data_IF_393935066301
#
_entry.id   IF_393935066301
#
_cell.length_a   1.000
_cell.length_b   1.000
_cell.length_c   1.000
_cell.angle_alpha   90.00
_cell.angle_beta   90.00
_cell.angle_gamma   90.00
#
_symmetry.space_group_name_H-M   'P 1'
#
loop_
_entity.id
_entity.type
_entity.pdbx_description
1 polymer ?
#
# COMPACT_ATOMS: atom_id res chain seq x y z
N UNK A 1 65.90 2.15 -33.81
CA UNK A 1 64.63 2.38 -34.44
C UNK A 1 63.72 1.43 -33.62
N UNK A 2 64.49 0.59 -33.39
CA UNK A 2 63.94 -0.74 -32.59
C UNK A 2 62.98 -0.23 -31.53
N UNK A 3 64.03 0.22 -30.44
CA UNK A 3 63.28 0.68 -28.93
C UNK A 3 62.15 1.41 -28.67
N UNK A 4 61.92 2.35 -30.11
CA UNK A 4 60.53 3.43 -29.78
C UNK A 4 59.87 3.14 -30.54
N UNK A 5 60.03 2.17 -31.21
CA UNK A 5 58.36 1.23 -31.86
C UNK A 5 57.95 0.31 -30.30
N UNK A 6 59.06 -0.61 -29.23
CA UNK A 6 58.26 -1.08 -28.59
C UNK A 6 57.82 0.17 -27.00
N UNK A 7 58.37 1.32 -26.67
CA UNK A 7 57.83 2.25 -25.87
C UNK A 7 56.23 2.41 -26.67
N UNK A 8 55.91 2.77 -28.08
CA UNK A 8 54.86 3.16 -28.99
C UNK A 8 53.56 2.00 -28.50
N UNK A 9 54.07 0.84 -28.40
CA UNK A 9 53.17 -0.37 -28.54
C UNK A 9 52.92 -0.63 -27.24
N UNK A 10 53.26 -0.51 -26.39
CA UNK A 10 53.38 -0.59 -24.87
C UNK A 10 52.23 1.05 -24.43
N UNK A 11 52.36 2.23 -24.50
CA UNK A 11 51.63 3.21 -24.61
C UNK A 11 50.54 3.05 -25.12
N UNK A 12 50.50 2.14 -26.36
CA UNK A 12 49.05 1.95 -26.81
C UNK A 12 47.95 0.85 -26.62
N UNK A 13 48.96 0.03 -25.82
CA UNK A 13 48.60 -0.96 -24.55
C UNK A 13 47.76 -0.82 -23.62
N UNK A 14 48.52 0.04 -23.07
CA UNK A 14 48.06 0.73 -21.44
C UNK A 14 47.26 1.67 -22.26
N UNK A 15 46.76 2.58 -22.96
CA UNK A 15 45.95 3.22 -23.34
C UNK A 15 44.68 2.43 -23.35
N UNK A 16 44.76 1.71 -23.98
CA UNK A 16 43.83 0.33 -24.88
C UNK A 16 42.57 -0.25 -23.49
N UNK A 17 43.81 -0.81 -21.88
CA UNK A 17 43.18 -1.04 -20.74
C UNK A 17 43.04 0.35 -19.77
N UNK A 18 42.88 1.31 -20.44
CA UNK A 18 42.63 2.48 -19.69
C UNK A 18 40.90 2.69 -20.50
N UNK A 19 40.60 2.26 -21.76
CA UNK A 19 39.27 2.25 -22.09
C UNK A 19 38.57 1.51 -21.90
N UNK A 20 38.75 0.51 -21.56
CA UNK A 20 37.98 -0.83 -21.23
C UNK A 20 37.09 -0.89 -19.58
N UNK A 21 37.06 0.08 -18.79
CA UNK A 21 36.27 -0.11 -17.56
C UNK A 21 35.53 0.80 -16.85
N UNK A 22 35.19 1.47 -18.06
CA UNK A 22 33.61 2.37 -17.66
C UNK A 22 32.52 1.32 -17.56
N UNK A 23 32.68 0.05 -16.95
CA UNK A 23 31.20 -0.18 -16.39
C UNK A 23 29.88 0.67 -15.40
N UNK A 24 29.27 1.40 -16.09
CA UNK A 24 28.61 2.07 -15.66
C UNK A 24 27.89 1.48 -14.22
N UNK A 25 28.05 1.43 -13.24
CA UNK A 25 27.58 1.13 -11.95
C UNK A 25 25.95 0.94 -11.81
N UNK A 26 25.24 -0.14 -12.02
CA UNK A 26 23.91 -0.44 -11.69
C UNK A 26 23.82 0.41 -10.48
N UNK A 27 22.59 1.34 -10.84
CA UNK A 27 21.74 1.53 -9.27
C UNK A 27 21.06 0.01 -8.72
N UNK A 28 21.56 0.24 -7.56
CA UNK A 28 20.71 -0.80 -6.71
C UNK A 28 19.47 -0.02 -6.16
N UNK A 29 18.06 -0.06 -6.43
CA UNK A 29 16.92 0.24 -5.42
C UNK A 29 16.14 -1.26 -4.88
N UNK A 30 16.08 -0.79 -3.25
CA UNK A 30 15.78 -1.79 -2.50
C UNK A 30 14.25 -1.13 -2.55
N UNK A 31 13.55 -2.59 -2.46
CA UNK A 31 11.56 -1.92 -2.29
C UNK A 31 11.26 -3.02 -1.35
N UNK A 32 10.54 -2.77 -0.39
CA UNK A 32 10.41 -3.10 1.10
C UNK A 32 8.77 -2.93 0.86
N UNK A 33 8.40 -4.06 0.99
CA UNK A 33 6.77 -4.22 1.15
C UNK A 33 6.47 -4.71 2.30
N UNK A 34 5.24 -3.77 3.03
CA UNK A 34 4.38 -4.80 3.98
C UNK A 34 4.16 -6.05 4.18
N UNK A 35 3.46 -6.76 2.97
CA UNK A 35 2.62 -7.34 3.03
C UNK A 35 2.62 -7.83 1.53
N UNK A 36 1.99 -9.39 0.89
CA UNK A 36 2.26 -9.58 0.03
C UNK A 36 0.43 -9.53 -0.10
N UNK A 37 -0.12 -10.18 -0.97
CA UNK A 37 -1.61 -10.17 -1.81
C UNK A 37 -1.96 -9.24 -2.79
N UNK A 38 -3.30 -9.36 -3.68
CA UNK A 38 -3.30 -8.86 -4.93
C UNK A 38 -2.89 -7.99 -5.73
N UNK A 39 -3.26 -6.31 -4.24
CA UNK A 39 -2.75 -5.33 -4.54
C UNK A 39 -1.26 -4.99 -4.82
N UNK A 40 -1.05 -5.56 -3.56
CA UNK A 40 0.85 -5.23 -3.59
C UNK A 40 1.48 -6.51 -4.91
N UNK A 41 0.95 -6.97 -5.28
CA UNK A 41 1.58 -7.87 -6.40
C UNK A 41 1.22 -7.23 -7.61
N UNK A 42 0.24 -6.53 -8.02
CA UNK A 42 0.13 -5.70 -9.02
C UNK A 42 1.11 -4.65 -8.90
N UNK A 43 1.39 -3.96 -7.64
CA UNK A 43 2.16 -2.76 -7.46
C UNK A 43 3.92 -3.23 -7.90
N UNK A 44 3.97 -4.63 -7.36
CA UNK A 44 5.29 -5.10 -7.63
C UNK A 44 5.59 -5.48 -9.17
N UNK A 45 4.52 -5.63 -9.89
CA UNK A 45 4.84 -5.91 -11.20
C UNK A 45 5.08 -4.84 -11.79
N UNK A 46 4.28 -3.45 -11.66
CA UNK A 46 4.72 -2.36 -12.55
C UNK A 46 5.47 -2.39 -12.73
N UNK A 47 6.13 -1.86 -11.06
CA UNK A 47 7.69 -1.74 -10.62
C UNK A 47 8.89 -3.17 -11.33
N UNK A 48 8.35 -3.61 -11.51
CA UNK A 48 9.24 -4.81 -12.66
C UNK A 48 9.13 -4.66 -13.62
N UNK A 49 8.25 -4.37 -14.56
CA UNK A 49 7.58 -3.85 -15.70
C UNK A 49 8.49 -2.47 -15.98
N UNK A 50 8.63 -1.54 -15.22
CA UNK A 50 9.23 -0.30 -15.38
C UNK A 50 11.09 -0.66 -15.38
N UNK A 51 11.52 -1.12 -14.49
CA UNK A 51 12.94 -1.39 -14.54
C UNK A 51 13.18 -2.19 -16.39
N UNK A 52 12.13 -3.35 -17.07
CA UNK A 52 12.48 -3.25 -18.66
C UNK A 52 13.21 -2.13 -19.11
N UNK A 53 12.78 -1.08 -18.32
CA UNK A 53 12.66 0.24 -19.35
C UNK A 53 14.28 0.81 -18.93
N UNK A 54 15.06 0.46 -18.02
CA UNK A 54 16.07 1.27 -17.48
C UNK A 54 16.84 0.08 -17.40
N UNK A 55 18.04 -0.22 -17.83
CA UNK A 55 18.81 -1.65 -17.92
C UNK A 55 20.00 -1.12 -16.77
N UNK A 56 20.17 -0.04 -15.99
CA UNK A 56 21.32 0.38 -15.21
C UNK A 56 20.62 -0.17 -14.15
N UNK A 57 19.30 -0.46 -13.82
CA UNK A 57 18.70 -0.85 -12.42
C UNK A 57 18.57 -1.87 -12.22
N UNK A 58 18.87 -2.39 -10.95
CA UNK A 58 18.91 -3.75 -10.30
C UNK A 58 17.88 -3.69 -9.02
N UNK A 59 16.27 -4.37 -8.72
CA UNK A 59 16.17 -4.16 -7.73
C UNK A 59 16.17 -5.34 -6.68
N UNK A 60 15.83 -4.65 -5.44
CA UNK A 60 16.07 -5.65 -4.14
C UNK A 60 14.84 -5.77 -3.72
N UNK A 61 13.89 -6.74 -3.73
CA UNK A 61 12.46 -6.78 -2.84
C UNK A 61 12.66 -7.50 -1.93
N UNK A 62 11.88 -7.21 -1.11
CA UNK A 62 11.83 -7.57 0.11
C UNK A 62 10.31 -8.03 0.80
N UNK A 63 9.40 -8.66 1.67
CA UNK A 63 8.32 -8.73 2.20
C UNK A 63 8.03 -8.83 3.74
N UNK A 64 7.61 -8.56 4.55
CA UNK A 64 7.60 -8.10 5.83
C UNK A 64 6.45 -9.00 6.43
N UNK A 65 5.41 -9.41 5.44
CA UNK A 65 4.54 -10.59 5.88
C UNK A 65 3.58 -9.85 7.08
N UNK A 66 3.64 -8.76 7.29
CA UNK A 66 2.78 -7.77 8.31
C UNK A 66 3.08 -7.68 9.48
N UNK A 67 4.91 -7.95 9.76
CA UNK A 67 5.62 -7.91 10.77
C UNK A 67 6.47 -6.74 10.48
N UNK A 68 6.56 -5.30 11.18
CA UNK A 68 7.18 -4.21 10.93
C UNK A 68 8.28 -4.13 11.37
N UNK A 69 8.70 -5.24 12.57
CA UNK A 69 9.81 -5.38 13.22
C UNK A 69 10.75 -6.62 12.19
N UNK A 70 9.99 -7.22 11.59
CA UNK A 70 10.31 -7.86 10.50
C UNK A 70 11.33 -6.58 9.38
N UNK A 71 10.37 -5.82 8.90
CA UNK A 71 10.26 -4.84 8.10
C UNK A 71 11.83 -4.01 8.33
N UNK A 72 11.61 -3.47 9.56
CA UNK A 72 12.81 -2.83 9.95
C UNK A 72 13.95 -3.53 9.90
N UNK A 73 14.40 -4.69 9.87
CA UNK A 73 15.54 -5.31 9.79
C UNK A 73 15.75 -5.88 8.53
N UNK A 74 14.52 -5.64 7.66
CA UNK A 74 15.14 -5.86 6.00
C UNK A 74 15.60 -4.30 5.79
N UNK A 75 15.00 -3.17 6.07
CA UNK A 75 15.76 -1.64 5.51
C UNK A 75 17.19 -1.72 6.49
N UNK A 76 17.18 -2.03 7.44
CA UNK A 76 18.81 -1.87 7.78
C UNK A 76 19.48 -2.99 7.17
N UNK A 77 19.72 -3.95 6.11
CA UNK A 77 20.08 -4.81 5.62
C UNK A 77 20.09 -4.10 4.19
N UNK A 78 19.61 -3.36 4.30
CA UNK A 78 19.16 -2.52 2.38
C UNK A 78 20.11 -1.34 3.06
N UNK A 79 20.29 -0.71 4.21
CA UNK A 79 21.31 0.53 4.34
C UNK A 79 22.89 -0.06 4.44
N UNK A 80 23.16 -1.62 5.10
CA UNK A 80 24.21 -2.21 5.47
C UNK A 80 24.54 -2.31 3.82
N UNK A 81 23.67 -3.00 3.06
CA UNK A 81 24.45 -3.07 1.13
C UNK A 81 24.48 -2.11 0.62
N UNK A 82 24.29 -0.56 1.31
CA UNK A 82 24.52 0.82 0.24
C UNK A 82 23.66 0.65 -0.55
N UNK A 83 22.11 0.46 -0.58
CA UNK A 83 21.69 0.99 -1.71
C UNK A 83 21.27 1.63 -1.88
N UNK A 84 21.34 2.29 -3.61
CA UNK A 84 21.22 4.12 -4.53
C UNK A 84 19.86 4.32 -3.76
N UNK A 85 18.66 3.52 -3.31
CA UNK A 85 17.34 4.30 -3.38
C UNK A 85 16.76 3.30 -2.65
N UNK A 86 15.86 3.35 -1.62
CA UNK A 86 14.96 2.42 -0.73
C UNK A 86 13.42 3.28 -1.27
N UNK A 87 12.51 2.34 -1.31
CA UNK A 87 11.17 2.53 -1.93
C UNK A 87 10.51 1.85 -0.93
N UNK A 88 9.53 2.24 -0.11
CA UNK A 88 8.97 1.43 0.87
C UNK A 88 7.66 1.71 1.30
N UNK A 89 7.00 0.42 1.58
CA UNK A 89 5.14 0.62 1.87
C UNK A 89 5.23 0.13 3.32
N UNK A 90 5.34 1.01 4.04
CA UNK A 90 5.57 0.99 5.63
C UNK A 90 4.53 -0.25 6.14
N UNK A 91 4.84 -1.05 6.94
CA UNK A 91 3.99 -2.00 7.60
C UNK A 91 2.87 -1.05 8.89
N UNK A 92 3.34 -0.86 9.13
CA UNK A 92 2.88 0.24 10.66
C UNK A 92 3.81 1.38 10.35
N UNK A 93 2.73 2.37 11.24
CA UNK A 93 3.81 3.94 11.75
C UNK A 93 5.02 4.06 12.90
N UNK A 94 4.54 2.88 13.74
CA UNK A 94 5.16 2.42 14.95
C UNK A 94 6.76 2.00 14.82
N UNK A 95 7.15 0.83 14.13
CA UNK A 95 7.85 0.21 13.64
C UNK A 95 8.99 0.57 12.93
N UNK A 96 8.26 0.75 11.69
CA UNK A 96 8.79 1.10 10.53
C UNK A 96 9.79 2.58 10.57
N UNK A 97 8.84 3.37 11.44
CA UNK A 97 9.62 4.86 11.21
C UNK A 97 10.64 5.16 11.66
N UNK A 98 11.56 4.22 12.83
CA UNK A 98 12.51 4.26 13.46
C UNK A 98 14.12 3.66 12.27
N UNK A 99 13.37 2.98 11.36
CA UNK A 99 14.41 2.23 10.16
C UNK A 99 14.43 3.14 8.93
N UNK A 100 13.31 3.92 8.77
CA UNK A 100 13.62 5.54 7.99
C UNK A 100 14.29 6.41 8.33
N UNK A 101 14.88 6.61 10.19
CA UNK A 101 15.48 7.79 10.20
C UNK A 101 16.77 7.24 10.26
N UNK A 102 16.91 5.83 10.36
CA UNK A 102 18.33 5.28 9.91
C UNK A 102 18.85 5.39 8.46
N UNK A 103 18.01 4.87 7.12
CA UNK A 103 17.89 5.39 6.23
C UNK A 103 18.53 6.78 6.08
N UNK A 104 17.90 8.21 6.50
CA UNK A 104 18.15 9.27 6.20
C UNK A 104 19.25 9.73 6.77
N UNK A 105 19.92 8.99 7.96
CA UNK A 105 20.90 9.80 8.27
C UNK A 105 21.87 8.58 7.60
N UNK A 106 22.11 7.74 7.24
CA UNK A 106 22.88 6.82 6.17
C UNK A 106 22.68 7.73 4.70
N UNK A 107 22.29 9.26 4.47
CA UNK A 107 22.11 9.22 3.45
C UNK A 107 21.71 8.73 2.13
N UNK A 108 21.01 7.83 2.31
CA UNK A 108 20.54 6.81 1.54
C UNK A 108 18.76 7.55 0.91
N UNK A 109 18.52 7.93 -0.03
CA UNK A 109 17.42 8.55 -0.72
C UNK A 109 16.22 7.80 0.27
N UNK A 110 14.86 7.84 0.29
CA UNK A 110 13.88 7.36 1.01
C UNK A 110 12.32 7.51 -0.25
N UNK A 111 12.17 6.55 -0.50
CA UNK A 111 10.61 7.01 -1.35
C UNK A 111 9.36 5.91 -0.39
N UNK A 112 8.19 7.31 0.27
CA UNK A 112 7.47 6.58 0.84
C UNK A 112 6.23 6.33 -0.45
N UNK A 113 5.91 4.74 -0.04
CA UNK A 113 4.56 4.39 -1.39
C UNK A 113 3.63 4.20 -0.58
N UNK A 114 2.63 4.17 -0.76
CA UNK A 114 0.72 4.35 -0.42
C UNK A 114 0.79 4.73 1.16
N UNK A 115 1.77 4.44 2.13
CA UNK A 115 1.45 4.56 3.28
C UNK A 115 2.79 5.59 3.45
N UNK A 116 2.34 6.12 5.15
CA UNK A 116 3.40 6.82 5.99
C UNK A 116 3.90 6.34 7.05
N UNK A 117 4.79 7.49 7.58
CA UNK A 117 5.59 7.05 8.63
C UNK A 117 5.40 8.04 9.21
N UNK A 118 5.58 8.32 11.29
CA UNK A 118 5.96 9.13 11.99
C UNK A 118 7.23 10.03 11.83
N UNK A 119 7.62 10.99 10.56
CA UNK A 119 8.73 11.48 10.62
C UNK A 119 8.62 11.81 9.23
N UNK A 120 9.16 13.18 8.81
CA UNK A 120 9.53 13.73 7.69
C UNK A 120 11.18 13.42 7.05
N UNK A 121 11.45 12.73 7.56
CA UNK A 121 12.80 12.71 7.11
C UNK A 121 12.62 11.59 6.23
N UNK A 122 12.37 11.63 5.09
CA UNK A 122 11.82 10.87 3.50
C UNK A 122 12.46 11.65 2.27
N UNK A 123 12.64 11.33 1.14
CA UNK A 123 13.00 12.47 -0.01
C UNK A 123 11.61 12.79 -0.28
N UNK A 124 10.45 11.82 -0.82
CA UNK A 124 9.35 12.17 -1.38
C UNK A 124 8.53 10.65 -0.79
N UNK A 125 6.81 11.48 -0.75
CA UNK A 125 5.70 10.47 -0.72
C UNK A 125 5.27 10.14 -1.92
N UNK A 126 4.94 8.94 -2.22
CA UNK A 126 3.71 8.92 -3.43
C UNK A 126 2.11 8.01 -2.59
N UNK A 127 1.26 8.82 -2.51
CA UNK A 127 -0.06 7.73 -2.12
C UNK A 127 -1.67 9.19 -2.56
N UNK A 128 -2.45 8.43 -2.08
CA UNK A 128 -3.69 9.13 -2.51
C UNK A 128 -3.99 9.83 -0.58
N UNK A 129 -4.64 10.65 -0.91
CA UNK A 129 -5.80 11.37 0.11
C UNK A 129 -6.46 10.76 0.86
N UNK A 130 -6.19 9.73 1.71
CA UNK A 130 -6.43 9.14 2.69
C UNK A 130 -8.10 9.57 3.19
N UNK A 131 -7.61 10.85 3.90
CA UNK A 131 -8.57 11.66 4.57
C UNK A 131 -9.65 12.32 3.59
N UNK A 132 -9.37 12.49 2.67
CA UNK A 132 -10.24 12.98 1.64
C UNK A 132 -11.07 11.56 1.24
N UNK A 133 -10.87 10.34 1.27
CA UNK A 133 -10.81 9.38 0.28
C UNK A 133 -12.54 8.86 1.53
N UNK A 134 -11.83 9.20 2.88
CA UNK A 134 -12.77 8.94 3.69
C UNK A 134 -14.04 9.56 4.03
N UNK A 135 -13.46 11.30 3.81
CA UNK A 135 -14.56 11.93 3.79
C UNK A 135 -15.72 12.00 2.45
N UNK A 136 -14.74 11.37 1.28
CA UNK A 136 -16.00 11.17 -0.08
C UNK A 136 -16.86 9.80 0.31
N UNK A 137 -16.79 8.75 0.87
CA UNK A 137 -17.19 7.91 1.70
C UNK A 137 -18.16 7.92 2.37
N UNK A 138 -18.24 8.86 3.47
CA UNK A 138 -18.79 9.32 4.25
C UNK A 138 -19.71 10.32 3.88
N UNK A 139 -19.73 11.50 2.90
CA UNK A 139 -20.60 12.27 1.84
C UNK A 139 -21.44 11.32 1.70
N UNK A 140 -21.03 10.29 0.34
CA UNK A 140 -21.88 9.87 -0.65
C UNK A 140 -22.60 8.91 0.13
N UNK A 141 -22.34 8.06 1.55
CA UNK A 141 -23.30 6.92 2.26
C UNK A 141 -24.56 7.93 3.26
N UNK A 142 -24.05 9.26 3.35
CA UNK A 142 -24.86 9.33 4.81
C UNK A 142 -25.76 10.52 3.17
N UNK A 143 -24.97 11.15 1.97
CA UNK A 143 -26.78 11.06 1.48
C UNK A 143 -27.68 10.02 0.93
N UNK A 144 -27.01 8.71 0.61
CA UNK A 144 -27.34 8.16 0.35
C UNK A 144 -28.35 7.81 1.45
N UNK A 145 -28.26 7.56 2.18
CA UNK A 145 -28.78 6.91 3.46
C UNK A 145 -30.36 8.42 4.34
N UNK A 146 -30.07 9.09 3.35
CA UNK A 146 -30.71 10.46 4.02
C UNK A 146 -30.48 11.09 5.28
N UNK A 147 -29.01 10.62 5.96
CA UNK A 147 -28.76 11.34 6.79
C UNK A 147 -29.08 10.21 8.39
N UNK A 148 -29.40 8.80 8.23
CA UNK A 148 -30.28 8.46 9.29
C UNK A 148 -29.82 6.58 9.19
N UNK A 149 -29.82 6.02 9.90
CA UNK A 149 -29.24 4.48 9.75
C UNK A 149 -28.00 3.87 10.05
N UNK A 150 -27.65 2.52 10.21
CA UNK A 150 -26.14 2.20 10.66
C UNK A 150 -25.44 1.82 9.74
N UNK A 151 -24.29 2.20 9.67
CA UNK A 151 -23.05 1.85 9.13
C UNK A 151 -22.08 1.30 9.49
N UNK A 152 -21.82 -0.10 8.81
CA UNK A 152 -20.61 -1.03 9.02
C UNK A 152 -19.28 -0.45 8.62
N UNK A 153 -18.43 0.10 9.41
CA UNK A 153 -16.81 0.66 8.87
C UNK A 153 -15.93 -0.83 9.31
N UNK A 154 -15.85 -1.43 7.83
CA UNK A 154 -14.71 -2.45 7.70
C UNK A 154 -13.34 -2.36 7.56
N UNK A 155 -12.61 -1.82 8.75
CA UNK A 155 -11.22 -1.18 8.28
C UNK A 155 -9.98 -2.48 8.25
N UNK A 156 -9.02 -1.83 7.71
CA UNK A 156 -7.64 -2.91 7.85
C UNK A 156 -6.71 -2.88 9.22
N UNK A 157 -5.66 -3.08 9.24
CA UNK A 157 -4.78 -2.98 10.39
C UNK A 157 -4.55 -1.62 11.16
N UNK A 158 -4.88 -1.27 12.27
CA UNK A 158 -5.48 -0.11 13.36
C UNK A 158 -4.48 0.63 12.96
N UNK A 159 -3.07 0.13 12.99
CA UNK A 159 -1.55 1.18 12.85
C UNK A 159 -1.28 1.17 11.67
N UNK A 160 -1.93 0.65 10.34
CA UNK A 160 -2.00 1.16 9.06
C UNK A 160 -2.37 2.76 8.89
N UNK A 161 -1.28 3.49 8.22
CA UNK A 161 -1.96 4.94 8.29
C UNK A 161 -3.09 4.99 7.17
N UNK A 162 -3.28 4.25 6.15
CA UNK A 162 -4.50 5.01 5.34
C UNK A 162 -5.61 4.20 6.20
N UNK A 163 -5.30 3.66 7.35
CA UNK A 163 -6.55 2.73 8.59
C UNK A 163 -7.03 4.42 9.11
N UNK A 164 -5.79 4.60 9.98
CA UNK A 164 -5.77 5.92 10.53
C UNK A 164 -6.77 7.09 9.48
N UNK A 165 -5.93 6.96 8.47
CA UNK A 165 -6.06 9.27 7.68
C UNK A 165 -8.09 8.35 7.26
N UNK A 166 -8.71 7.42 6.74
CA UNK A 166 -9.73 6.83 5.99
C UNK A 166 -10.65 7.00 7.18
N UNK A 167 -10.36 6.46 8.49
CA UNK A 167 -11.62 6.52 9.90
C UNK A 167 -11.62 7.83 10.31
N UNK A 168 -10.27 8.94 9.94
CA UNK A 168 -10.56 10.16 10.90
C UNK A 168 -11.29 10.74 9.80
N UNK A 169 -11.07 10.92 8.59
CA UNK A 169 -11.90 11.42 7.20
C UNK A 169 -13.47 11.55 7.23
N UNK A 170 -13.84 9.94 7.73
CA UNK A 170 -14.66 9.33 7.40
C UNK A 170 -15.96 9.56 8.60
N UNK A 171 -15.28 9.37 9.94
CA UNK A 171 -16.08 10.26 11.34
C UNK A 171 -15.80 12.01 11.38
N UNK A 172 -14.58 12.38 10.31
CA UNK A 172 -15.57 14.02 10.87
C UNK A 172 -16.57 14.26 10.04
N UNK A 173 -16.80 13.61 8.94
CA UNK A 173 -18.17 13.68 7.58
C UNK A 173 -19.78 13.33 9.19
N UNK A 174 -18.95 11.77 9.23
CA UNK A 174 -20.26 11.60 10.28
C UNK A 174 -20.40 12.43 11.62
N UNK A 175 -19.91 13.09 11.96
CA UNK A 175 -20.32 14.24 13.00
C UNK A 175 -21.48 15.20 13.02
N UNK A 176 -21.56 15.33 11.36
CA UNK A 176 -22.92 16.56 11.26
C UNK A 176 -23.99 15.48 10.84
N UNK A 177 -23.74 13.89 10.98
CA UNK A 177 -25.04 12.79 10.55
C UNK A 177 -25.19 12.16 11.90
N UNK A 178 -26.31 12.90 12.86
CA UNK A 178 -26.63 12.27 14.22
C UNK A 178 -27.58 11.20 14.18
N UNK A 179 -28.05 10.77 13.05
CA UNK A 179 -28.65 9.93 12.84
C UNK A 179 -28.04 8.51 12.08
N UNK A 180 -26.86 9.13 12.08
CA UNK A 180 -26.66 7.54 11.27
C UNK A 180 -25.43 7.32 12.62
N UNK A 181 -26.04 5.46 12.65
CA UNK A 181 -24.73 5.00 13.83
C UNK A 181 -23.41 4.21 13.07
N UNK A 182 -22.40 4.27 13.34
CA UNK A 182 -21.46 3.78 12.87
C UNK A 182 -20.54 2.49 13.80
N UNK A 183 -20.91 1.44 13.24
CA UNK A 183 -20.10 0.00 13.99
C UNK A 183 -18.90 -0.08 13.16
N UNK A 184 -17.70 0.01 13.88
CA UNK A 184 -16.29 -0.53 13.50
C UNK A 184 -15.87 -1.84 13.55
N UNK A 185 -15.79 -2.53 12.68
CA UNK A 185 -14.92 -4.47 12.20
C UNK A 185 -13.85 -3.82 12.07
N UNK A 186 -12.93 -4.84 12.73
CA UNK A 186 -11.50 -4.78 12.21
C UNK A 186 -10.79 -6.23 11.74
N UNK A 187 -11.09 -6.22 10.21
CA UNK A 187 -10.71 -7.11 9.42
C UNK A 187 -9.39 -7.66 8.81
N UNK A 188 -8.75 -6.45 9.04
CA UNK A 188 -7.05 -6.52 9.31
C UNK A 188 -6.59 -6.78 7.67
N UNK A 189 -7.39 -6.20 6.65
CA UNK A 189 -7.10 -6.40 5.07
C UNK A 189 -7.63 -7.88 4.74
N UNK A 190 -8.50 -8.68 5.41
CA UNK A 190 -8.43 -10.20 5.22
C UNK A 190 -10.06 -10.08 4.58
N UNK A 191 -10.39 -10.86 3.67
CA UNK A 191 -11.61 -10.62 2.91
C UNK A 191 -12.96 -11.49 3.82
N UNK A 192 -12.06 -12.96 4.05
CA UNK A 192 -12.77 -14.22 5.11
C UNK A 192 -12.73 -13.40 6.73
N UNK A 193 -11.99 -12.89 6.76
CA UNK A 193 -12.17 -12.04 8.42
C UNK A 193 -13.19 -10.94 8.22
N UNK A 194 -13.59 -10.21 7.38
CA UNK A 194 -14.20 -9.52 7.13
C UNK A 194 -15.68 -10.13 6.64
N UNK A 195 -16.18 -11.05 6.23
CA UNK A 195 -17.08 -11.47 6.09
C UNK A 195 -17.20 -12.41 7.40
N UNK A 196 -15.84 -13.02 8.42
CA UNK A 196 -16.55 -13.52 9.72
C UNK A 196 -17.02 -12.61 10.81
N UNK A 197 -16.98 -11.57 10.87
CA UNK A 197 -16.72 -10.16 10.97
C UNK A 197 -18.51 -9.63 11.01
N UNK A 198 -18.82 -9.44 9.89
CA UNK A 198 -20.31 -8.98 9.38
C UNK A 198 -21.08 -10.29 9.98
N UNK A 199 -20.79 -11.49 9.48
CA UNK A 199 -21.90 -12.63 10.14
C UNK A 199 -21.43 -12.90 11.47
N UNK A 200 -21.10 -12.61 12.07
CA UNK A 200 -20.97 -12.06 13.68
C UNK A 200 -21.70 -11.06 14.61
N UNK A 201 -21.64 -10.01 13.75
CA UNK A 201 -22.64 -8.70 13.72
C UNK A 201 -23.75 -8.81 13.40
N UNK A 202 -24.39 -9.34 12.68
CA UNK A 202 -25.63 -9.89 12.55
C UNK A 202 -26.26 -10.82 13.07
N UNK A 203 -25.20 -12.14 13.22
CA UNK A 203 -26.04 -12.70 14.49
C UNK A 203 -26.15 -12.34 15.65
N UNK A 204 -25.98 -11.78 15.83
CA UNK A 204 -26.58 -10.85 17.48
C UNK A 204 -27.26 -9.75 17.09
N UNK A 205 -28.22 -9.82 16.02
CA UNK A 205 -29.30 -9.15 15.89
C UNK A 205 -28.87 -7.60 15.36
N UNK A 206 -27.46 -7.25 14.70
CA UNK A 206 -26.83 -6.22 14.20
C UNK A 206 -27.57 -5.69 13.08
N UNK A 207 -27.61 -4.42 12.26
CA UNK A 207 -28.14 -3.85 11.04
C UNK A 207 -27.62 -3.22 10.99
N UNK A 208 -27.50 -3.42 9.27
CA UNK A 208 -26.83 -2.27 8.47
C UNK A 208 -27.70 -2.17 7.14
N UNK A 209 -27.58 -0.48 7.51
CA UNK A 209 -27.96 0.29 5.84
C UNK A 209 -26.95 0.79 4.75
N UNK A 210 -25.63 0.61 5.59
CA UNK A 210 -24.37 0.91 4.74
C UNK A 210 -23.15 0.41 5.30
N UNK A 211 -22.40 -0.38 4.02
CA UNK A 211 -21.12 -0.82 4.38
C UNK A 211 -19.77 0.20 3.91
N UNK A 212 -18.99 0.66 4.71
CA UNK A 212 -17.52 1.31 4.34
C UNK A 212 -16.15 -0.06 4.53
N UNK A 213 -16.51 -0.19 3.44
CA UNK A 213 -14.78 -1.16 3.44
C UNK A 213 -13.89 -0.21 3.33
N UNK A 214 -12.31 -0.02 4.01
CA UNK A 214 -11.91 0.46 4.08
C UNK A 214 -11.15 -0.01 2.71
N UNK A 215 -11.01 -1.09 2.24
CA UNK A 215 -10.37 -1.56 0.80
C UNK A 215 -11.48 -2.58 0.19
N UNK A 216 -11.06 -2.58 -1.10
CA UNK A 216 -12.35 -4.33 -2.16
C UNK A 216 -12.64 -5.48 -1.24
N UNK A 217 -11.53 -5.67 -0.88
CA UNK A 217 -11.73 -7.00 0.18
C UNK A 217 -12.24 -7.15 1.35
N UNK A 218 -12.47 -5.56 2.15
CA UNK A 218 -13.40 -5.75 3.14
C UNK A 218 -14.48 -5.58 2.93
N UNK A 219 -15.11 -4.79 1.70
CA UNK A 219 -16.37 -4.49 1.08
C UNK A 219 -16.84 -5.77 0.46
N UNK A 220 -16.17 -6.84 0.36
CA UNK A 220 -16.55 -7.87 -0.56
C UNK A 220 -16.80 -8.89 0.46
N UNK A 221 -16.43 -9.13 1.23
CA UNK A 221 -16.14 -9.97 2.53
C UNK A 221 -17.63 -9.57 3.11
N UNK A 222 -17.99 -8.80 3.11
CA UNK A 222 -19.44 -7.89 3.63
C UNK A 222 -20.33 -8.08 2.83
N UNK A 223 -20.33 -7.86 1.30
CA UNK A 223 -21.36 -8.15 0.22
C UNK A 223 -21.33 -10.08 0.47
N UNK A 224 -20.27 -10.72 0.30
CA UNK A 224 -20.86 -12.18 0.77
C UNK A 224 -21.64 -12.61 1.71
N UNK A 225 -21.65 -11.87 3.09
CA UNK A 225 -22.34 -12.44 4.00
C UNK A 225 -23.75 -11.72 3.96
N UNK A 226 -23.83 -10.69 3.70
CA UNK A 226 -25.35 -10.09 3.12
C UNK A 226 -25.75 -10.96 1.91
N UNK A 227 -25.12 -11.22 1.10
CA UNK A 227 -25.53 -12.19 0.03
C UNK A 227 -26.27 -13.45 0.52
N UNK A 228 -24.91 -14.48 0.84
CA UNK A 228 -25.80 -15.39 1.75
C UNK A 228 -27.20 -15.52 2.49
N UNK A 229 -27.24 -14.17 3.04
CA UNK A 229 -28.43 -13.76 3.93
C UNK A 229 -29.69 -13.41 2.92
N UNK A 230 -29.89 -13.06 1.78
CA UNK A 230 -30.35 -12.20 0.84
C UNK A 230 -30.80 -11.15 1.23
N UNK A 231 -29.67 -10.35 1.87
CA UNK A 231 -30.44 -8.84 2.10
C UNK A 231 -29.26 -7.86 1.48
N UNK A 232 -28.40 -8.59 0.19
CA UNK A 232 -27.10 -7.67 -0.47
C UNK A 232 -28.15 -7.06 -0.94
N UNK A 233 -29.43 -6.77 -1.10
CA UNK A 233 -30.30 -5.63 -2.07
C UNK A 233 -30.12 -4.37 -1.27
N UNK A 234 -30.33 -4.95 -0.28
CA UNK A 234 -30.96 -3.99 1.40
C UNK A 234 -29.88 -2.98 1.76
N UNK A 235 -28.85 -3.14 1.15
CA UNK A 235 -27.36 -2.91 1.49
C UNK A 235 -26.56 -1.54 1.19
N UNK A 236 -26.30 -0.63 0.86
CA UNK A 236 -25.47 0.26 0.17
C UNK A 236 -23.79 -0.05 0.55
N UNK A 237 -23.12 -0.51 -0.39
CA UNK A 237 -22.09 -1.23 -0.38
C UNK A 237 -20.74 -0.25 -0.74
N UNK A 238 -19.92 0.33 -0.18
CA UNK A 238 -19.15 1.11 -0.61
C UNK A 238 -17.56 0.83 -0.33
N UNK A 239 -16.40 0.13 -1.31
CA UNK A 239 -14.88 -0.30 -1.37
C UNK A 239 -13.99 1.07 -1.51
N UNK A 240 -12.72 0.95 -1.41
CA UNK A 240 -11.26 1.62 -1.82
C UNK A 240 -10.60 0.38 -2.61
N UNK A 241 -10.11 0.76 -3.41
CA UNK A 241 -8.67 0.30 -4.44
C UNK A 241 -9.49 0.11 -6.13
N UNK A 242 -10.52 -0.30 -5.94
CA UNK A 242 -10.82 -0.32 -7.19
C UNK A 242 -9.87 -1.14 -8.49
N UNK A 243 -10.18 -2.41 -7.55
CA UNK A 243 -9.03 -3.50 -8.33
C UNK A 243 -9.89 -3.71 -10.06
N UNK A 244 -9.28 -3.99 -11.03
CA UNK A 244 -9.56 -4.63 -12.31
C UNK A 244 -9.28 -5.96 -12.32
N UNK A 245 -10.33 -6.53 -11.78
CA UNK A 245 -10.50 -7.93 -12.40
C UNK A 245 -11.81 -8.60 -11.96
N UNK A 246 -12.01 -9.92 -12.86
CA UNK A 246 -13.28 -10.43 -12.51
C UNK A 246 -13.21 -11.04 -10.39
N UNK A 247 -14.69 -10.51 -10.51
CA UNK A 247 -15.04 -10.39 -9.03
C UNK A 247 -14.41 -9.43 -7.93
N UNK A 248 -13.68 -8.89 -8.35
CA UNK A 248 -12.84 -7.55 -7.90
C UNK A 248 -13.52 -5.91 -7.82
N UNK A 249 -13.38 -5.32 -7.20
CA UNK A 249 -14.18 -3.97 -6.90
C UNK A 249 -14.52 -3.23 -7.90
N UNK A 250 -14.36 -3.21 -9.28
CA UNK A 250 -14.82 -2.68 -10.72
C UNK A 250 -15.18 -3.45 -10.77
N UNK A 251 -15.30 -4.87 -11.03
CA UNK A 251 -16.77 -6.08 -11.29
C UNK A 251 -17.56 -5.80 -10.47
N UNK A 252 -17.44 -5.07 -9.20
CA UNK A 252 -18.78 -5.68 -8.35
C UNK A 252 -19.23 -4.49 -8.67
N UNK A 253 -19.08 -3.03 -8.54
CA UNK A 253 -19.54 -2.06 -9.55
C UNK A 253 -20.36 -2.10 -10.40
N UNK A 254 -19.67 -2.52 -11.81
CA UNK A 254 -20.59 -3.10 -12.50
C UNK A 254 -21.71 -4.10 -12.62
N UNK A 255 -21.41 -4.63 -11.86
CA UNK A 255 -23.04 -5.47 -11.26
C UNK A 255 -23.61 -5.16 -10.56
N UNK A 256 -23.34 -4.01 -9.83
CA UNK A 256 -24.54 -2.67 -9.03
C UNK A 256 -24.50 -3.56 -7.67
N UNK A 257 -23.31 -4.26 -7.42
CA UNK A 257 -23.11 -4.94 -5.81
C UNK A 257 -22.20 -4.13 -5.06
N UNK A 258 -21.67 -2.88 -5.78
CA UNK A 258 -21.26 -1.93 -4.39
C UNK A 258 -21.53 -0.36 -5.08
#
# INVERSE_FOLDING_TARGET
>A
MKRINIILIVLSFSMLLLLGACTQKKMVIGVSQCCSGVWREKVNNEIRLAQYQYKNVDLLFTTAENDGQRQARQIDSMIARKVDLIVVAPDNVNDVTPAIERAYRAHIPVILFDRKVKTPHYTASIGGDNVEAGREVARFLASKLDGQGTIVEITGLKDASPVIERHRGFHEVMKNYPGIKVVTLESNWKMERAQELMKQYLDKGGHADGVFGHSDLGAIGAFLEAERRGIDKQILIVGIDGLPGEWEGVDRVKRGQF
#
